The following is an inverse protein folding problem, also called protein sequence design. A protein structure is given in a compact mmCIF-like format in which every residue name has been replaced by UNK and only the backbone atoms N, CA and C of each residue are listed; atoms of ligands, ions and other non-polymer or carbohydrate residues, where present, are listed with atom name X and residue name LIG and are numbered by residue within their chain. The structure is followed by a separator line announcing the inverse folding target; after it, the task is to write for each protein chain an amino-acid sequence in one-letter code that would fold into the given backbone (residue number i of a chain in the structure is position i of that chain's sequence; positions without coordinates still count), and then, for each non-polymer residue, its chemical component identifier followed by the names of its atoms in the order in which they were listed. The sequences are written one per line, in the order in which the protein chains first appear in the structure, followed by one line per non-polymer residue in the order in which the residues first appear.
data_IF_827513642962
#
_entry.id   IF_827513642962
#
_cell.length_a   1.000
_cell.length_b   1.000
_cell.length_c   1.000
_cell.angle_alpha   90.00
_cell.angle_beta   90.00
_cell.angle_gamma   90.00
#
_symmetry.space_group_name_H-M   'P 1'
#
loop_
_entity.id
_entity.type
_entity.pdbx_description
1 polymer ?
#
# COMPACT_ATOMS: atom_id res chain seq x y z
N UNK A 1 21.37 -16.83 7.92
CA UNK A 1 21.47 -14.92 7.96
C UNK A 1 21.18 -15.34 9.62
N UNK A 2 20.86 -14.48 10.64
CA UNK A 2 20.40 -14.14 11.70
C UNK A 2 19.94 -12.66 11.42
N UNK A 3 18.70 -12.69 11.71
CA UNK A 3 18.37 -11.49 12.16
C UNK A 3 16.78 -10.94 13.03
N UNK A 4 16.91 -9.86 13.55
CA UNK A 4 15.87 -9.34 14.39
C UNK A 4 14.50 -8.88 13.75
N UNK A 5 13.25 -9.08 13.66
CA UNK A 5 12.15 -9.08 12.78
C UNK A 5 11.11 -8.13 13.44
N UNK A 6 11.54 -6.80 13.82
CA UNK A 6 10.65 -5.75 14.77
C UNK A 6 8.64 -5.74 14.29
N UNK A 7 8.05 -6.20 14.68
CA UNK A 7 6.42 -6.75 14.17
C UNK A 7 5.60 -5.57 14.91
N UNK A 8 5.12 -4.77 14.28
CA UNK A 8 4.22 -3.48 14.88
C UNK A 8 2.57 -4.12 14.45
N UNK A 9 2.15 -5.37 14.21
CA UNK A 9 0.66 -5.40 13.17
C UNK A 9 0.67 -4.79 12.51
N UNK A 10 1.50 -4.48 11.53
CA UNK A 10 1.19 -4.28 10.15
C UNK A 10 0.70 -6.03 8.72
N UNK A 11 -0.48 -5.83 8.09
CA UNK A 11 -1.00 -6.48 7.52
C UNK A 11 0.05 -7.60 6.81
N UNK A 12 1.16 -7.28 6.41
CA UNK A 12 2.23 -8.44 5.34
C UNK A 12 3.42 -9.04 6.59
N UNK A 13 3.02 -9.03 7.99
CA UNK A 13 4.57 -8.91 8.80
C UNK A 13 4.47 -10.36 8.82
N UNK A 14 3.08 -11.51 8.75
CA UNK A 14 3.12 -12.83 9.01
C UNK A 14 4.05 -13.58 7.59
N UNK A 15 3.62 -13.29 6.42
CA UNK A 15 3.64 -13.54 5.54
C UNK A 15 5.27 -13.53 5.05
N UNK A 16 5.98 -12.28 5.52
CA UNK A 16 7.26 -11.50 5.40
C UNK A 16 8.13 -12.64 6.47
N UNK A 17 7.55 -12.77 7.68
CA UNK A 17 8.12 -13.98 8.82
C UNK A 17 8.20 -15.42 8.23
N UNK A 18 7.68 -15.68 7.49
CA UNK A 18 7.36 -17.05 6.83
C UNK A 18 8.43 -16.73 5.63
N UNK A 19 8.30 -16.18 4.70
CA UNK A 19 9.30 -16.04 3.78
C UNK A 19 11.05 -15.79 4.33
N UNK A 20 10.94 -15.52 5.55
CA UNK A 20 12.44 -15.20 6.05
C UNK A 20 12.87 -16.87 6.16
N UNK A 21 11.61 -17.39 6.81
CA UNK A 21 12.35 -19.28 7.72
C UNK A 21 12.66 -19.99 6.42
N UNK A 22 11.22 -19.51 5.01
CA UNK A 22 11.81 -20.36 3.87
C UNK A 22 13.12 -19.86 2.94
N UNK A 23 13.55 -18.91 2.74
CA UNK A 23 14.82 -19.08 2.50
C UNK A 23 15.94 -19.00 3.20
N UNK A 24 15.74 -19.83 4.98
CA UNK A 24 16.63 -20.11 5.60
C UNK A 24 17.19 -19.03 6.66
N UNK A 25 16.90 -17.99 6.79
CA UNK A 25 17.01 -17.21 8.61
C UNK A 25 16.75 -17.56 9.19
N UNK A 26 17.39 -17.31 9.93
CA UNK A 26 17.19 -17.38 12.14
C UNK A 26 16.65 -16.19 11.78
N UNK A 27 15.12 -16.03 12.70
CA UNK A 27 14.44 -14.41 12.88
C UNK A 27 14.66 -15.12 14.30
N UNK A 28 14.77 -13.96 14.87
CA UNK A 28 14.39 -13.37 16.36
C UNK A 28 13.30 -12.56 16.42
N UNK A 29 11.90 -12.87 16.52
CA UNK A 29 10.49 -11.80 16.61
C UNK A 29 11.20 -10.79 18.07
N UNK A 30 10.83 -9.25 17.53
CA UNK A 30 10.05 -8.33 18.74
C UNK A 30 8.61 -8.04 18.32
N UNK A 31 7.91 -8.93 18.82
CA UNK A 31 6.26 -8.76 18.61
C UNK A 31 5.65 -7.87 19.73
N UNK A 32 5.95 -6.46 19.26
CA UNK A 32 5.35 -5.25 20.09
C UNK A 32 5.03 -4.34 19.39
N UNK A 33 3.37 -3.48 19.64
CA UNK A 33 3.12 -2.10 19.36
C UNK A 33 3.79 -1.11 19.26
N UNK A 34 4.41 -0.01 18.46
CA UNK A 34 4.78 1.51 18.63
C UNK A 34 3.82 2.08 18.89
N UNK A 35 3.89 2.62 20.53
CA UNK A 35 3.16 3.87 20.59
C UNK A 35 3.76 5.58 20.32
N UNK A 36 5.09 5.12 19.98
CA UNK A 36 5.58 6.86 19.73
C UNK A 36 6.91 6.49 18.87
N UNK A 37 6.28 6.64 17.68
CA UNK A 37 7.85 5.93 16.65
C UNK A 37 9.10 6.45 16.43
N UNK A 38 8.91 7.64 17.12
CA UNK A 38 10.13 8.59 17.34
C UNK A 38 10.82 8.40 18.76
N UNK A 39 10.26 8.53 19.91
CA UNK A 39 10.68 8.54 21.11
C UNK A 39 10.35 7.41 22.06
N UNK A 40 9.50 6.69 21.83
CA UNK A 40 9.15 5.05 23.37
C UNK A 40 10.77 4.62 23.75
N UNK A 41 10.91 4.87 24.85
CA UNK A 41 11.81 4.96 25.49
C UNK A 41 12.16 3.54 25.60
N UNK A 42 10.25 2.64 25.96
CA UNK A 42 10.70 1.26 26.59
C UNK A 42 10.78 0.60 25.42
N UNK A 43 10.79 0.85 24.22
CA UNK A 43 10.40 -0.02 23.04
C UNK A 43 12.02 0.28 22.81
N UNK A 44 13.03 1.21 22.76
CA UNK A 44 13.86 1.55 22.05
C UNK A 44 15.00 0.77 23.27
N UNK A 45 14.68 1.25 24.62
CA UNK A 45 15.32 -0.08 25.61
C UNK A 45 15.28 -1.63 25.31
N UNK A 46 14.02 -2.53 25.11
CA UNK A 46 14.06 -3.23 25.28
C UNK A 46 14.66 -4.40 23.88
N UNK A 47 14.66 -2.89 22.39
CA UNK A 47 15.09 -3.66 21.04
C UNK A 47 16.65 -3.47 21.24
N UNK A 48 17.06 -2.36 22.36
CA UNK A 48 18.92 -2.84 22.57
C UNK A 48 18.87 -3.59 23.40
N UNK A 49 18.50 -4.46 24.19
CA UNK A 49 18.78 -5.63 25.19
C UNK A 49 18.62 -6.73 23.99
N UNK A 50 17.51 -6.64 23.23
CA UNK A 50 17.32 -7.88 22.94
C UNK A 50 18.14 -8.11 21.38
N UNK A 51 18.78 -6.59 21.23
CA UNK A 51 20.24 -6.87 20.38
C UNK A 51 21.50 -7.41 21.14
N UNK A 52 21.70 -7.23 21.95
CA UNK A 52 22.92 -7.55 23.19
C UNK A 52 22.90 -8.61 23.36
N UNK A 53 21.49 -9.39 23.69
CA UNK A 53 21.12 -10.83 23.73
C UNK A 53 21.45 -11.45 22.72
N UNK A 54 21.44 -11.02 21.36
CA UNK A 54 21.80 -12.10 20.22
C UNK A 54 22.61 -12.02 19.56
N UNK A 55 23.99 -11.96 20.04
CA UNK A 55 25.26 -12.01 19.51
C UNK A 55 25.43 -12.75 18.16
N UNK A 56 26.03 -11.79 17.26
CA UNK A 56 25.71 -12.03 15.33
C UNK A 56 24.52 -12.20 15.21
N UNK A 57 23.90 -11.30 15.35
CA UNK A 57 22.20 -10.59 14.25
C UNK A 57 23.58 -9.65 13.13
N UNK A 58 23.02 -9.69 12.36
CA UNK A 58 23.24 -9.24 11.02
C UNK A 58 22.60 -7.68 10.39
N UNK A 59 21.49 -7.53 10.69
CA UNK A 59 20.15 -6.29 11.08
C UNK A 59 19.28 -6.61 11.70
N UNK A 60 18.52 -5.69 11.86
CA UNK A 60 17.13 -5.55 11.88
C UNK A 60 16.37 -5.10 10.62
N UNK A 61 14.95 -5.60 10.92
CA UNK A 61 14.26 -5.50 9.98
C UNK A 61 12.51 -5.10 10.17
N UNK A 62 12.31 -3.52 9.67
CA UNK A 62 11.02 -3.78 9.95
C UNK A 62 9.95 -3.23 8.42
N UNK A 63 8.76 -3.50 8.80
CA UNK A 63 7.64 -3.07 7.79
C UNK A 63 7.83 -1.47 7.93
N UNK A 64 7.80 -0.83 6.65
CA UNK A 64 7.63 0.68 7.09
C UNK A 64 9.06 1.13 7.54
N UNK A 65 9.86 2.59 7.63
CA UNK A 65 10.92 3.11 8.23
C UNK A 65 10.34 3.62 9.39
N UNK A 66 10.89 3.10 10.63
CA UNK A 66 10.63 3.70 11.78
C UNK A 66 11.87 4.35 12.51
N UNK A 67 11.58 5.62 12.70
CA UNK A 67 12.74 6.16 13.34
C UNK A 67 13.77 5.63 14.52
N UNK A 68 12.51 5.18 15.75
CA UNK A 68 13.31 4.16 16.72
C UNK A 68 14.35 3.35 16.77
N UNK A 69 13.60 2.19 15.84
CA UNK A 69 14.46 1.54 15.13
C UNK A 69 15.84 1.92 14.55
N UNK A 70 15.74 2.84 13.67
CA UNK A 70 16.88 3.25 13.09
C UNK A 70 17.84 3.50 13.80
N UNK A 71 17.35 4.27 14.87
CA UNK A 71 18.02 5.17 16.22
C UNK A 71 18.53 3.83 17.27
N UNK A 72 17.92 2.94 17.56
CA UNK A 72 18.72 1.32 18.14
C UNK A 72 19.79 1.01 17.01
N UNK A 73 19.60 0.79 16.11
CA UNK A 73 20.03 0.24 15.18
C UNK A 73 21.83 1.41 15.01
N UNK A 74 21.83 2.27 15.12
CA UNK A 74 23.06 3.31 14.88
C UNK A 74 23.84 3.41 16.30
N UNK A 75 22.83 3.15 17.42
CA UNK A 75 24.17 2.64 18.10
C UNK A 75 24.83 1.65 18.50
N UNK A 76 24.24 0.31 17.77
CA UNK A 76 24.69 -0.44 18.18
C UNK A 76 25.91 -0.98 16.39
N UNK A 77 25.85 0.07 15.77
CA UNK A 77 26.16 0.16 14.28
C UNK A 77 26.10 -1.14 13.21
N UNK A 78 24.71 -1.54 13.38
CA UNK A 78 23.94 -2.49 13.07
C UNK A 78 23.15 -2.22 11.81
N UNK A 79 22.96 -2.66 10.86
CA UNK A 79 22.05 -2.78 9.70
C UNK A 79 20.77 -2.49 10.02
N UNK A 80 20.36 -1.50 9.50
CA UNK A 80 18.93 -1.49 9.31
C UNK A 80 17.82 -1.37 8.13
N UNK A 81 17.13 -2.54 7.98
CA UNK A 81 16.41 -3.02 6.36
C UNK A 81 15.11 -2.50 6.76
N UNK A 82 14.24 -1.52 6.05
CA UNK A 82 12.70 -1.23 6.10
C UNK A 82 12.48 -1.31 4.98
N UNK A 83 11.46 -1.99 4.56
CA UNK A 83 10.49 -2.45 3.22
C UNK A 83 9.26 -1.27 3.57
N UNK A 84 8.94 -0.20 2.92
CA UNK A 84 8.10 0.67 3.09
C UNK A 84 6.63 0.03 1.95
N UNK A 85 5.41 -0.11 2.50
CA UNK A 85 4.36 -0.63 2.24
C UNK A 85 3.42 0.23 1.93
N UNK A 86 3.74 1.66 2.83
CA UNK A 86 2.37 2.82 2.97
C UNK A 86 2.63 3.76 1.93
N UNK A 87 2.13 4.47 1.66
CA UNK A 87 2.51 5.66 0.59
C UNK A 87 1.25 6.66 0.93
N UNK A 88 1.44 7.78 1.32
CA UNK A 88 2.32 8.38 1.97
C UNK A 88 3.14 7.80 3.13
N UNK A 89 4.08 7.89 3.54
CA UNK A 89 4.90 7.39 4.83
C UNK A 89 5.71 8.52 5.54
N UNK A 90 5.43 9.32 6.37
CA UNK A 90 5.65 10.25 7.21
C UNK A 90 7.09 10.14 7.27
N UNK A 91 7.28 9.12 8.15
CA UNK A 91 8.90 8.75 8.73
C UNK A 91 9.84 8.78 7.89
N UNK A 92 9.56 9.36 6.39
CA UNK A 92 10.71 9.49 5.60
C UNK A 92 10.90 10.33 5.73
N UNK A 93 10.62 11.98 6.08
CA UNK A 93 10.66 12.65 6.41
C UNK A 93 11.44 13.24 7.61
N UNK A 94 12.41 11.85 8.34
CA UNK A 94 12.74 12.01 9.73
C UNK A 94 14.35 12.65 9.50
N UNK A 95 14.97 13.21 10.05
CA UNK A 95 16.50 12.98 10.15
C UNK A 95 17.12 11.62 10.40
N UNK A 96 16.48 11.19 11.07
CA UNK A 96 17.10 9.51 11.08
C UNK A 96 17.35 8.80 9.56
N UNK A 97 16.59 9.19 8.45
CA UNK A 97 16.89 8.56 7.40
C UNK A 97 17.97 8.91 7.25
N UNK A 98 18.86 9.79 7.23
CA UNK A 98 20.21 9.92 6.85
C UNK A 98 21.20 8.68 7.55
N UNK A 99 21.37 7.91 8.54
CA UNK A 99 22.28 7.02 9.00
C UNK A 99 21.99 6.14 7.88
N UNK A 100 23.59 5.96 8.18
CA UNK A 100 24.44 5.08 7.50
C UNK A 100 24.03 3.61 7.58
N UNK A 101 23.32 3.46 8.23
CA UNK A 101 23.03 2.08 8.99
C UNK A 101 21.71 1.38 8.15
N UNK A 102 21.25 2.51 7.49
CA UNK A 102 19.85 2.45 6.98
C UNK A 102 20.22 1.47 5.56
N UNK A 103 19.04 0.61 5.36
CA UNK A 103 18.72 0.06 4.03
C UNK A 103 17.50 0.56 3.63
N UNK A 104 16.79 1.30 3.21
CA UNK A 104 15.43 1.83 3.31
C UNK A 104 14.98 1.46 1.60
N UNK A 105 13.66 0.35 1.98
CA UNK A 105 13.75 0.09 0.38
C UNK A 105 12.25 0.79 0.67
N UNK A 106 11.90 1.19 -0.97
CA UNK A 106 10.57 2.23 -1.21
C UNK A 106 10.14 1.53 -2.48
N UNK A 107 8.37 1.39 -2.38
CA UNK A 107 8.16 0.64 -4.10
C UNK A 107 7.50 1.16 -5.13
N UNK A 108 7.35 2.71 -4.35
CA UNK A 108 6.68 3.56 -5.64
C UNK A 108 7.74 4.70 -6.13
N UNK A 109 7.95 4.53 -7.04
CA UNK A 109 9.62 4.88 -7.80
C UNK A 109 9.38 6.59 -7.89
N UNK A 110 8.29 7.26 -7.59
CA UNK A 110 8.20 8.88 -7.26
C UNK A 110 8.48 8.93 -5.89
N UNK A 111 8.10 8.23 -5.24
CA UNK A 111 8.70 8.38 -3.69
C UNK A 111 10.00 8.01 -3.56
N UNK A 112 10.26 7.05 -4.53
CA UNK A 112 11.96 6.53 -4.07
C UNK A 112 12.63 7.54 -4.98
N UNK A 113 12.51 8.30 -6.40
CA UNK A 113 13.59 9.60 -6.37
C UNK A 113 13.05 10.51 -5.47
N UNK A 114 12.08 10.85 -4.99
CA UNK A 114 11.69 12.33 -3.76
C UNK A 114 12.59 12.11 -3.00
N UNK A 115 12.63 10.71 -2.03
CA UNK A 115 13.82 10.73 -0.75
C UNK A 115 15.16 10.06 -0.98
N UNK A 116 15.59 9.67 -2.02
CA UNK A 116 17.32 9.05 -2.34
C UNK A 116 17.81 10.09 -2.34
N UNK A 117 17.87 11.25 -2.82
CA UNK A 117 18.54 12.72 -2.43
C UNK A 117 19.18 12.95 -0.96
N UNK A 118 18.42 12.34 0.27
CA UNK A 118 18.67 12.39 1.55
C UNK A 118 19.36 11.35 2.07
N UNK A 119 19.80 9.92 1.31
CA UNK A 119 20.53 9.07 1.49
C UNK A 119 20.71 8.17 0.53
N UNK A 120 21.95 8.67 -0.82
CA UNK A 120 21.58 8.04 -1.88
C UNK A 120 22.39 6.70 -1.99
N UNK A 121 23.09 6.10 -1.02
CA UNK A 121 23.60 5.04 -1.04
C UNK A 121 22.86 4.20 0.20
N UNK A 122 22.12 4.49 0.84
CA UNK A 122 21.15 3.33 1.54
C UNK A 122 20.14 3.82 1.29
N UNK A 123 19.22 4.49 0.20
CA UNK A 123 18.02 4.30 -0.06
C UNK A 123 17.33 3.96 -1.54
N UNK A 124 16.65 2.21 -1.87
CA UNK A 124 16.48 1.97 -3.04
C UNK A 124 15.48 1.83 -3.42
N UNK A 125 14.75 1.06 -4.82
CA UNK A 125 14.25 0.92 -4.75
C UNK A 125 13.50 -0.35 -5.46
N UNK A 126 12.68 -1.20 -4.70
CA UNK A 126 11.90 -2.31 -4.84
C UNK A 126 10.92 -2.77 -4.53
N UNK A 127 9.95 -2.95 -5.81
CA UNK A 127 8.63 -2.94 -5.93
C UNK A 127 7.93 -3.92 -4.71
N UNK A 128 6.65 -4.49 -4.33
CA UNK A 128 5.76 -4.66 -3.36
C UNK A 128 5.61 -6.64 -4.24
N UNK A 129 5.30 -7.48 -3.45
CA UNK A 129 5.19 -8.36 -4.20
C UNK A 129 3.77 -9.15 -3.11
N UNK A 130 3.78 -10.40 -3.32
CA UNK A 130 2.99 -11.16 -2.36
C UNK A 130 3.74 -12.73 -1.36
N UNK A 131 3.11 -13.42 -0.42
CA UNK A 131 2.93 -14.10 0.45
C UNK A 131 2.39 -15.59 -0.76
N UNK A 132 3.44 -16.17 -1.80
CA UNK A 132 2.22 -16.90 -2.76
C UNK A 132 1.88 -18.35 -2.05
N UNK A 133 2.84 -18.62 -1.46
CA UNK A 133 3.04 -19.78 -0.47
C UNK A 133 1.92 -20.34 0.70
N UNK A 134 1.48 -19.06 0.94
CA UNK A 134 0.35 -19.12 2.20
C UNK A 134 -0.64 -18.65 0.87
N UNK A 135 -0.61 -18.62 -0.22
CA UNK A 135 -2.19 -17.79 -0.54
C UNK A 135 -2.70 -19.37 -1.95
N UNK A 136 -1.06 -20.24 -2.18
CA UNK A 136 -1.65 -21.89 -3.04
C UNK A 136 -2.06 -22.78 -1.79
N UNK A 137 -1.80 -22.25 -0.42
CA UNK A 137 -2.06 -23.45 0.62
C UNK A 137 -3.83 -23.36 1.10
N UNK A 138 -3.92 -22.23 0.78
CA UNK A 138 -5.83 -21.87 1.09
C UNK A 138 -6.49 -22.59 0.10
N UNK A 139 -7.28 -23.93 1.12
CA UNK A 139 -8.27 -24.30 -0.25
C UNK A 139 -9.67 -23.90 -0.01
N UNK A 140 -10.99 -23.69 -0.47
CA UNK A 140 -11.80 -23.19 -0.78
C UNK A 140 -12.84 -24.17 -1.06
N UNK A 141 -13.70 -24.90 0.68
CA UNK A 141 -14.61 -25.44 0.55
C UNK A 141 -15.86 -25.13 -0.12
N UNK A 142 -16.62 -26.29 -0.35
CA UNK A 142 -18.34 -25.91 -1.28
C UNK A 142 -19.17 -25.27 -0.34
N UNK A 143 -18.75 -24.71 1.42
CA UNK A 143 -19.37 -23.70 1.89
C UNK A 143 -18.92 -22.22 1.82
N UNK A 144 -17.39 -22.33 1.14
CA UNK A 144 -17.41 -21.00 1.39
C UNK A 144 -17.28 -20.51 0.22
N UNK A 145 -17.31 -21.36 -0.99
CA UNK A 145 -17.91 -21.41 -2.58
C UNK A 145 -19.29 -20.43 -2.44
N UNK A 146 -20.17 -21.44 -1.50
CA UNK A 146 -21.66 -20.68 -1.90
C UNK A 146 -21.54 -19.27 -1.09
N UNK A 147 -20.84 -19.16 0.31
CA UNK A 147 -20.78 -17.73 0.59
C UNK A 147 -19.79 -16.58 -0.23
N UNK A 148 -19.37 -16.93 -1.39
CA UNK A 148 -18.58 -15.55 -1.34
C UNK A 148 -18.60 -15.64 -2.97
N UNK A 149 -18.82 -16.66 -3.55
CA UNK A 149 -19.45 -16.62 -5.22
C UNK A 149 -20.12 -15.24 -5.48
N UNK A 150 -19.63 -14.71 -6.41
CA UNK A 150 -20.01 -13.66 -6.49
C UNK A 150 -19.30 -12.84 -8.34
N UNK A 151 -19.90 -11.81 -8.69
CA UNK A 151 -19.82 -11.55 -9.58
C UNK A 151 -18.19 -10.36 -9.64
N UNK A 152 -18.63 -9.51 -9.03
CA UNK A 152 -17.11 -8.12 -8.77
C UNK A 152 -17.34 -8.21 -7.24
N UNK A 153 -15.89 -8.11 -6.85
CA UNK A 153 -16.07 -8.00 -5.52
C UNK A 153 -14.89 -6.77 -5.54
N UNK A 154 -15.03 -6.20 -4.00
CA UNK A 154 -14.09 -5.29 -3.68
C UNK A 154 -14.25 -5.64 -2.50
N UNK A 155 -12.65 -5.70 -2.36
CA UNK A 155 -12.18 -5.44 -0.34
C UNK A 155 -10.92 -4.56 -0.04
N UNK A 156 -11.41 -3.79 0.66
CA UNK A 156 -10.57 -2.17 1.14
C UNK A 156 -11.48 -1.53 1.93
N UNK A 157 -10.97 -0.68 2.27
CA UNK A 157 -11.41 0.70 2.87
C UNK A 157 -12.20 1.79 1.70
N UNK A 158 -12.71 2.14 1.64
CA UNK A 158 -13.36 3.58 1.02
C UNK A 158 -12.80 5.14 1.23
N UNK A 159 -11.77 5.02 2.62
CA UNK A 159 -10.91 6.15 2.82
C UNK A 159 -12.00 7.38 3.77
N UNK A 160 -13.03 7.00 3.63
CA UNK A 160 -13.82 8.05 4.85
C UNK A 160 -13.44 8.49 6.00
N UNK A 161 -13.20 7.63 6.63
CA UNK A 161 -12.39 7.42 7.92
C UNK A 161 -10.67 7.83 7.95
N UNK A 162 -9.91 8.11 6.81
CA UNK A 162 -8.49 8.43 6.89
C UNK A 162 -8.33 10.01 5.62
N UNK A 163 -9.84 9.88 5.26
CA UNK A 163 -9.63 11.59 4.56
C UNK A 163 -9.67 12.78 5.59
N UNK A 164 -8.73 13.54 5.57
CA UNK A 164 -8.26 14.21 6.84
C UNK A 164 -9.46 15.80 6.27
N UNK A 165 -9.48 15.87 4.93
CA UNK A 165 -9.78 17.07 4.66
C UNK A 165 -11.04 17.07 4.38
N UNK A 166 -12.59 16.36 4.96
CA UNK A 166 -13.47 15.77 5.21
C UNK A 166 -13.39 16.50 6.56
N UNK A 167 -12.45 17.07 7.51
CA UNK A 167 -12.83 17.16 9.09
C UNK A 167 -12.35 18.84 8.61
N UNK A 168 -12.03 19.48 7.99
CA UNK A 168 -11.56 20.69 7.53
C UNK A 168 -12.17 21.26 6.75
N UNK A 169 -12.31 21.01 5.60
CA UNK A 169 -12.99 21.87 3.93
C UNK A 169 -14.41 23.16 4.86
N UNK A 170 -15.05 22.76 6.24
CA UNK A 170 -15.04 24.33 6.62
C UNK A 170 -14.60 25.17 7.28
N UNK A 171 -13.41 24.73 7.67
CA UNK A 171 -12.49 25.95 8.11
C UNK A 171 -11.79 26.71 7.25
N UNK A 172 -11.69 26.25 5.52
CA UNK A 172 -11.18 26.56 4.74
C UNK A 172 -11.65 28.03 3.93
N UNK A 173 -11.25 29.32 3.91
CA UNK A 173 -11.87 30.31 3.30
C UNK A 173 -12.63 29.34 1.41
N UNK A 174 -13.66 30.57 1.61
CA UNK A 174 -14.40 29.40 0.42
C UNK A 174 -13.55 29.53 -1.09
N UNK A 175 -12.91 30.87 -1.62
CA UNK A 175 -11.99 30.37 -2.65
C UNK A 175 -10.88 29.04 -2.90
N UNK A 176 -10.23 29.19 -1.24
CA UNK A 176 -9.34 28.18 -1.12
C UNK A 176 -10.08 26.72 -0.94
N UNK A 177 -11.26 26.45 -0.43
CA UNK A 177 -12.36 24.94 -0.58
C UNK A 177 -12.45 24.56 -2.00
N UNK A 178 -12.94 26.09 -2.89
CA UNK A 178 -13.43 25.87 -4.18
C UNK A 178 -12.30 25.30 -5.15
N UNK A 179 -11.10 25.99 -4.62
CA UNK A 179 -9.52 25.46 -5.38
C UNK A 179 -9.22 24.06 -5.10
N UNK A 180 -9.69 23.62 -3.82
CA UNK A 180 -9.67 22.14 -3.43
C UNK A 180 -9.99 21.16 -4.48
N UNK A 181 -11.50 21.78 -4.29
CA UNK A 181 -12.45 20.82 -5.07
C UNK A 181 -12.77 20.44 -6.55
N UNK A 182 -11.89 21.64 -6.98
CA UNK A 182 -11.28 21.67 -8.27
C UNK A 182 -10.21 20.94 -8.85
N UNK A 183 -9.29 20.95 -8.00
CA UNK A 183 -8.25 20.06 -8.38
C UNK A 183 -8.69 18.40 -7.54
N UNK A 184 -9.20 18.48 -6.78
CA UNK A 184 -9.26 16.81 -6.61
C UNK A 184 -10.60 16.54 -7.75
N UNK A 185 -11.45 17.33 -8.80
CA UNK A 185 -12.25 16.78 -9.58
C UNK A 185 -11.51 16.83 -11.13
N UNK A 186 -10.61 17.89 -11.08
CA UNK A 186 -9.30 17.45 -12.16
C UNK A 186 -8.39 16.73 -12.25
N UNK A 187 -7.90 15.76 -10.99
CA UNK A 187 -7.20 14.76 -10.46
C UNK A 187 -8.35 13.52 -10.76
N UNK A 188 -9.81 13.44 -10.63
CA UNK A 188 -10.37 12.23 -10.80
C UNK A 188 -10.35 11.80 -12.17
N UNK A 189 -10.19 12.56 -13.12
CA UNK A 189 -10.35 12.36 -14.37
C UNK A 189 -8.66 11.81 -15.09
N UNK A 190 -7.68 11.74 -14.31
CA UNK A 190 -6.57 11.33 -14.81
C UNK A 190 -5.99 10.58 -13.81
N UNK A 191 -5.59 9.87 -14.97
CA UNK A 191 -5.15 8.09 -14.44
C UNK A 191 -3.45 8.18 -14.49
N UNK A 192 -2.86 7.39 -14.07
CA UNK A 192 -1.54 7.10 -14.03
C UNK A 192 -0.57 7.74 -13.61
N UNK A 193 -1.05 9.65 -13.31
CA UNK A 193 -0.40 10.45 -13.21
C UNK A 193 -0.98 11.29 -11.89
N UNK A 194 -0.09 11.92 -10.57
CA UNK A 194 -0.63 12.79 -9.55
C UNK A 194 -0.41 13.78 -9.75
N UNK A 195 -0.95 14.89 -10.51
CA UNK A 195 -0.36 16.43 -10.28
C UNK A 195 -0.65 16.96 -8.79
N UNK A 196 -1.16 16.86 -8.08
CA UNK A 196 -2.01 17.73 -6.79
C UNK A 196 -0.84 18.78 -6.54
N UNK A 197 0.64 17.55 -6.39
CA UNK A 197 1.72 18.33 -5.65
C UNK A 197 2.39 19.18 -6.58
N UNK A 198 2.36 19.10 -8.18
CA UNK A 198 2.80 19.72 -8.77
C UNK A 198 2.22 20.90 -8.98
N UNK A 199 0.99 21.26 -9.04
CA UNK A 199 -0.10 22.32 -9.62
C UNK A 199 -0.53 23.49 -7.99
N UNK A 200 -0.47 22.59 -6.59
CA UNK A 200 -0.16 23.63 -5.13
C UNK A 200 0.84 24.38 -5.14
N UNK A 201 0.92 25.80 -4.90
CA UNK A 201 1.47 26.54 -4.60
C UNK A 201 1.90 26.50 -3.18
N UNK A 202 3.25 26.74 -2.99
CA UNK A 202 4.08 26.80 -1.67
C UNK A 202 3.09 27.83 -0.66
N UNK A 203 2.96 29.08 -1.33
CA UNK A 203 2.16 29.96 -0.33
C UNK A 203 0.39 29.28 -0.38
N UNK A 204 0.22 28.93 -1.10
CA UNK A 204 -1.54 28.28 -0.67
C UNK A 204 -1.61 26.74 -0.02
N UNK A 205 -0.38 26.16 0.03
CA UNK A 205 0.19 25.16 1.24
C UNK A 205 0.15 25.50 2.66
N UNK A 206 0.81 26.75 2.26
CA UNK A 206 0.93 27.66 4.20
C UNK A 206 0.07 27.94 4.61
N UNK A 207 -1.07 28.85 3.35
CA UNK A 207 -1.85 29.55 3.78
C UNK A 207 -3.30 28.24 4.11
N UNK A 208 -3.31 27.35 3.26
CA UNK A 208 -4.18 25.88 3.82
C UNK A 208 -3.72 25.59 5.22
N UNK A 209 -2.00 25.51 5.50
CA UNK A 209 -2.02 24.94 7.19
C UNK A 209 -2.04 25.68 7.95
N UNK A 210 -2.49 27.20 7.84
CA UNK A 210 -2.83 28.19 9.11
C UNK A 210 -4.62 28.15 9.18
N UNK A 211 -5.52 27.97 8.16
CA UNK A 211 -6.56 27.67 8.82
C UNK A 211 -7.24 26.27 8.88
N UNK A 212 -6.39 25.49 9.23
CA UNK A 212 -6.68 23.58 9.57
C UNK A 212 -5.94 23.39 10.88
N UNK A 213 -6.55 23.20 11.37
CA UNK A 213 -5.82 22.20 12.71
C UNK A 213 -4.78 21.01 11.80
N UNK A 214 -3.38 21.93 12.02
CA UNK A 214 -2.19 20.99 11.38
C UNK A 214 -1.73 19.80 12.23
N UNK A 215 -1.32 18.60 12.23
CA UNK A 215 -0.47 17.74 12.58
C UNK A 215 0.95 18.14 13.10
N UNK A 216 1.21 18.85 14.34
CA UNK A 216 2.76 19.05 13.87
C UNK A 216 3.54 17.45 13.56
N UNK A 217 4.61 17.49 12.97
CA UNK A 217 5.54 16.14 13.02
C UNK A 217 6.57 16.62 13.97
N UNK A 218 6.93 15.22 14.18
CA UNK A 218 8.09 15.80 15.49
C UNK A 218 9.25 16.70 15.27
N UNK A 219 10.10 17.11 15.88
CA UNK A 219 11.34 18.45 15.57
C UNK A 219 12.22 17.95 14.99
N UNK A 220 12.47 17.17 14.82
CA UNK A 220 13.66 16.45 14.20
C UNK A 220 13.00 15.61 12.31
N UNK A 221 11.97 16.22 11.91
CA UNK A 221 11.18 16.10 10.99
C UNK A 221 11.31 17.43 9.65
N UNK A 222 11.97 16.81 8.26
CA UNK A 222 12.51 17.83 7.29
C UNK A 222 10.40 18.50 6.89
N UNK A 223 9.60 19.68 7.31
CA UNK A 223 8.82 20.00 6.86
C UNK A 223 7.84 19.83 5.20
N UNK A 224 7.56 19.27 4.91
CA UNK A 224 7.23 19.09 3.41
C UNK A 224 5.44 19.52 3.20
N UNK A 225 5.14 20.90 3.80
CA UNK A 225 3.73 21.26 3.73
C UNK A 225 3.22 20.68 2.71
N UNK A 226 3.14 21.55 1.54
CA UNK A 226 2.91 20.73 -0.05
C UNK A 226 2.10 19.80 -0.35
N UNK A 227 3.79 18.82 -0.32
CA UNK A 227 3.40 17.52 -0.42
C UNK A 227 2.44 16.67 1.11
N UNK A 228 2.49 17.15 2.11
CA UNK A 228 1.21 16.64 3.05
C UNK A 228 -0.04 16.98 2.59
N UNK A 229 -0.02 18.10 2.49
CA UNK A 229 -1.98 18.33 1.48
C UNK A 229 -2.06 17.67 0.42
N UNK A 230 -1.15 17.72 -0.31
CA UNK A 230 -1.42 17.09 -1.86
C UNK A 230 -1.78 15.57 -1.68
N UNK A 231 -1.16 14.65 -0.58
CA UNK A 231 -1.48 13.84 -0.35
C UNK A 231 -1.81 13.12 0.75
N UNK A 232 -1.98 13.51 2.26
CA UNK A 232 -2.44 13.15 3.26
C UNK A 232 -4.55 14.18 3.24
N UNK A 233 -4.64 15.29 2.61
CA UNK A 233 -5.76 15.74 2.33
C UNK A 233 -6.65 15.69 1.39
N UNK A 234 -6.05 16.01 0.02
CA UNK A 234 -6.40 15.90 -1.30
C UNK A 234 -6.28 14.39 -2.10
N UNK A 235 -4.93 14.12 -1.77
CA UNK A 235 -5.23 12.49 -2.71
C UNK A 235 -5.82 11.61 -1.70
N UNK A 236 -5.96 11.41 -0.75
CA UNK A 236 -6.98 10.56 -0.06
C UNK A 236 -8.48 10.98 -0.25
N UNK A 237 -8.83 12.16 -0.37
CA UNK A 237 -10.44 12.83 -0.98
C UNK A 237 -10.73 12.34 -2.40
N UNK A 238 -9.37 12.71 -3.09
CA UNK A 238 -9.32 11.93 -4.47
C UNK A 238 -9.45 10.00 -4.07
N UNK A 239 -9.12 9.71 -3.37
CA UNK A 239 -9.15 8.10 -3.19
C UNK A 239 -10.30 7.83 -2.94
N UNK A 240 -11.23 8.52 -1.86
CA UNK A 240 -12.16 8.15 -0.87
C UNK A 240 -13.44 8.87 -2.69
N UNK A 241 -13.54 10.21 -3.08
CA UNK A 241 -14.57 10.45 -3.91
C UNK A 241 -14.30 9.29 -5.32
N UNK A 242 -13.17 8.98 -5.91
CA UNK A 242 -12.71 8.12 -6.94
C UNK A 242 -13.83 6.89 -6.54
N UNK A 243 -13.50 6.01 -5.10
CA UNK A 243 -14.01 4.89 -4.56
C UNK A 243 -15.55 4.96 -4.63
N UNK A 244 -16.33 5.64 -4.17
CA UNK A 244 -17.71 6.10 -3.68
C UNK A 244 -17.95 6.23 -5.32
N UNK A 245 -18.01 6.65 -6.32
CA UNK A 245 -18.46 6.92 -7.74
C UNK A 245 -18.06 5.67 -8.64
N UNK A 246 -16.77 4.73 -8.40
CA UNK A 246 -16.56 3.99 -8.82
C UNK A 246 -17.59 2.53 -8.83
N UNK A 247 -17.94 2.78 -7.62
CA UNK A 247 -18.93 1.02 -6.59
C UNK A 247 -20.24 1.67 -7.16
N UNK A 248 -21.05 3.08 -6.88
CA UNK A 248 -21.95 3.55 -7.02
C UNK A 248 -22.29 2.54 -8.89
N UNK A 249 -21.29 3.86 -9.65
CA UNK A 249 -21.43 2.98 -10.87
C UNK A 249 -21.53 1.76 -11.36
N UNK A 250 -20.70 1.11 -10.76
CA UNK A 250 -20.82 -0.42 -11.20
C UNK A 250 -22.12 -0.96 -10.25
N UNK A 251 -22.81 -0.84 -9.11
CA UNK A 251 -23.90 -1.26 -8.24
C UNK A 251 -25.39 -0.97 -8.83
N UNK A 252 -24.66 0.22 -10.17
CA UNK A 252 -26.37 0.46 -10.91
C UNK A 252 -26.76 -0.29 -11.49
N UNK A 253 -25.71 -1.20 -12.37
CA UNK A 253 -25.46 -1.68 -13.60
C UNK A 253 -25.61 -3.13 -13.13
N UNK A 254 -24.53 -3.81 -11.97
CA UNK A 254 -24.22 -5.19 -11.79
C UNK A 254 -24.15 -5.61 -10.08
N UNK A 255 -23.97 -6.47 -10.27
CA UNK A 255 -24.37 -7.53 -8.69
C UNK A 255 -22.86 -7.33 -8.58
N UNK A 256 -22.60 -6.09 -7.29
CA UNK A 256 -21.08 -6.66 -6.78
C UNK A 256 -20.88 -6.45 -5.46
N UNK A 257 -20.21 -7.21 -4.79
CA UNK A 257 -19.80 -7.08 -3.23
C UNK A 257 -19.11 -6.75 -2.97
N UNK A 258 -19.06 -6.07 -1.29
CA UNK A 258 -18.03 -5.21 -1.13
C UNK A 258 -18.07 -5.65 0.43
N UNK A 259 -16.76 -5.57 0.62
CA UNK A 259 -16.17 -5.66 2.07
C UNK A 259 -15.28 -4.90 2.33
N UNK A 260 -15.69 -4.39 3.16
CA UNK A 260 -15.18 -2.64 4.09
C UNK A 260 -15.71 -2.52 5.61
N UNK A 261 -14.95 -1.71 6.10
CA UNK A 261 -15.43 -1.62 7.40
C UNK A 261 -15.86 -0.12 7.64
N UNK A 262 -15.68 0.69 6.21
CA UNK A 262 -16.04 1.72 6.35
C UNK A 262 -17.27 2.04 6.09
N UNK A 263 -17.60 3.84 6.80
CA UNK A 263 -19.09 3.71 6.20
C UNK A 263 -19.40 3.71 4.91
N UNK A 264 -20.84 3.06 4.71
CA UNK A 264 -21.15 2.56 3.57
C UNK A 264 -22.80 3.24 2.91
N UNK A 265 -22.97 4.51 4.01
CA UNK A 265 -24.31 5.18 3.87
C UNK A 265 -24.03 5.89 2.25
N UNK A 266 -23.55 6.23 1.73
CA UNK A 266 -23.29 6.76 0.27
C UNK A 266 -23.39 5.36 -0.69
N UNK A 267 -23.73 4.21 -0.64
CA UNK A 267 -23.73 3.47 -1.37
C UNK A 267 -24.78 2.42 -1.33
N UNK A 268 -26.01 3.06 -1.72
CA UNK A 268 -27.56 2.63 -1.67
C UNK A 268 -27.49 0.92 -2.43
N UNK A 269 -26.68 0.51 -3.64
CA UNK A 269 -27.36 -0.56 -4.11
C UNK A 269 -25.83 -1.68 -4.22
N UNK A 270 -25.09 -1.61 -3.67
CA UNK A 270 -23.95 -2.76 -3.24
C UNK A 270 -24.40 -3.43 -2.15
N UNK A 271 -23.77 -4.44 -2.44
CA UNK A 271 -24.27 -5.61 -1.25
C UNK A 271 -22.90 -5.47 -0.52
N UNK A 272 -23.08 -5.30 0.94
CA UNK A 272 -22.35 -4.82 2.11
C UNK A 272 -21.54 -6.31 2.72
N UNK A 273 -20.87 -6.47 2.64
CA UNK A 273 -20.39 -7.78 3.80
C UNK A 273 -19.90 -7.71 4.71
N UNK A 274 -19.56 -6.78 4.92
CA UNK A 274 -18.32 -6.17 5.99
C UNK A 274 -16.86 -6.49 6.30
N UNK A 275 -16.03 -6.41 6.85
CA UNK A 275 -14.82 -6.70 7.13
C UNK A 275 -14.57 -7.89 6.44
N UNK A 276 -12.87 -7.73 5.94
CA UNK A 276 -12.65 -9.29 5.42
C UNK A 276 -11.33 -9.14 6.38
N UNK A 277 -10.81 -10.02 6.77
CA UNK A 277 -9.43 -10.72 7.20
C UNK A 277 -8.28 -11.14 6.03
N UNK A 278 -7.74 -10.25 6.15
CA UNK A 278 -6.45 -10.63 4.86
C UNK A 278 -5.87 -11.87 4.72
N UNK A 279 -5.29 -12.76 6.03
CA UNK A 279 -4.81 -13.91 5.58
C UNK A 279 -5.61 -15.27 5.11
N UNK A 280 -7.11 -14.88 5.79
CA UNK A 280 -7.38 -16.33 5.24
C UNK A 280 -8.90 -15.93 4.27
N UNK A 281 -9.75 -15.09 4.69
CA UNK A 281 -11.29 -14.42 3.97
C UNK A 281 -10.41 -14.16 2.80
N UNK A 282 -9.98 -13.01 2.75
CA UNK A 282 -9.38 -12.42 1.67
C UNK A 282 -8.79 -13.14 0.39
N UNK A 283 -8.41 -14.21 0.54
CA UNK A 283 -7.83 -15.12 -0.43
C UNK A 283 -8.94 -15.97 -1.25
N UNK A 284 -10.12 -16.48 -0.17
CA UNK A 284 -11.32 -17.26 -0.29
C UNK A 284 -12.31 -16.01 -1.13
N UNK A 285 -11.93 -15.02 -0.55
CA UNK A 285 -13.08 -14.18 -1.79
C UNK A 285 -12.17 -14.16 -3.05
N UNK A 286 -11.21 -13.68 -3.86
CA UNK A 286 -10.96 -13.51 -4.75
C UNK A 286 -10.90 -14.92 -5.65
N UNK A 287 -10.61 -16.17 -4.82
CA UNK A 287 -10.69 -17.28 -5.63
C UNK A 287 -12.13 -16.84 -6.14
N UNK A 288 -13.26 -16.95 -5.58
CA UNK A 288 -14.54 -17.44 -5.90
C UNK A 288 -15.19 -15.76 -6.50
N UNK A 289 -14.71 -14.75 -6.72
CA UNK A 289 -14.90 -13.77 -7.51
C UNK A 289 -14.81 -13.71 -8.83
N UNK A 290 -15.10 -13.50 -9.68
CA UNK A 290 -15.28 -14.05 -11.32
C UNK A 290 -14.23 -12.56 -11.62
N UNK A 291 -14.84 -10.93 -10.76
CA UNK A 291 -13.63 -9.90 -11.24
C UNK A 291 -13.53 -9.43 -9.71
N UNK A 292 -12.17 -9.50 -9.48
CA UNK A 292 -11.48 -8.64 -8.55
C UNK A 292 -11.06 -7.08 -9.10
N UNK A 293 -11.80 -6.17 -8.21
CA UNK A 293 -11.80 -5.00 -8.76
C UNK A 293 -10.27 -4.37 -7.75
N UNK A 294 -9.49 -3.54 -8.15
CA UNK A 294 -8.38 -2.90 -7.81
C UNK A 294 -8.67 -1.53 -7.76
N UNK A 295 -8.54 -0.13 -6.73
CA UNK A 295 -8.49 1.21 -6.90
C UNK A 295 -7.32 1.46 -6.21
N UNK A 296 -6.60 1.84 -7.05
CA UNK A 296 -5.19 2.28 -5.94
C UNK A 296 -5.29 3.71 -5.18
N UNK A 297 -5.16 3.87 -4.25
CA UNK A 297 -4.78 5.09 -3.27
C UNK A 297 -3.55 5.90 -4.67
N UNK A 298 -4.81 7.22 -4.32
CA UNK A 298 -3.83 8.28 -4.99
C UNK A 298 -2.50 8.82 -4.82
N UNK A 299 -2.48 8.78 -3.31
CA UNK A 299 -0.94 9.10 -3.05
C UNK A 299 0.10 8.33 -3.50
N UNK A 300 -0.52 6.75 -3.79
CA UNK A 300 0.54 5.86 -4.30
C UNK A 300 0.65 6.30 -6.08
N UNK A 301 1.77 7.26 -6.32
CA UNK A 301 1.97 8.25 -7.46
C UNK A 301 2.15 7.50 -8.84
N UNK A 302 3.22 5.92 -8.86
CA UNK A 302 3.30 5.41 -9.86
C UNK A 302 3.35 4.00 -9.64
N UNK A 303 3.90 3.22 -8.07
CA UNK A 303 3.87 2.37 -7.69
C UNK A 303 2.50 1.40 -7.59
N UNK A 304 2.82 0.37 -7.46
CA UNK A 304 2.03 -0.64 -7.34
C UNK A 304 1.40 -1.20 -6.07
N UNK A 305 0.49 -1.32 -5.80
CA UNK A 305 -0.22 -1.53 -3.80
C UNK A 305 -0.01 -2.67 -3.83
N UNK A 306 0.26 -3.10 -2.66
CA UNK A 306 0.28 -4.95 -2.45
C UNK A 306 -0.99 -5.84 -2.80
N UNK A 307 -2.20 -5.01 -2.92
CA UNK A 307 -3.64 -5.46 -3.33
C UNK A 307 -3.54 -5.90 -5.01
N UNK A 308 -2.72 -5.72 -5.87
CA UNK A 308 -2.19 -6.12 -6.90
C UNK A 308 -1.17 -7.66 -7.44
N UNK A 309 -1.03 -7.69 -6.27
CA UNK A 309 -0.15 -8.88 -6.07
C UNK A 309 -1.06 -9.99 -5.17
N UNK A 310 -1.32 -9.41 -4.53
CA UNK A 310 -2.27 -10.69 -3.45
C UNK A 310 -3.48 -11.28 -4.69
N UNK A 311 -3.87 -10.03 -5.19
CA UNK A 311 -5.41 -10.33 -5.94
C UNK A 311 -4.95 -11.47 -7.39
N UNK A 312 -3.63 -10.96 -7.62
CA UNK A 312 -3.20 -12.01 -8.98
C UNK A 312 -2.54 -13.38 -8.61
N UNK A 313 -1.38 -13.10 -6.98
CA UNK A 313 -1.00 -14.48 -6.62
C UNK A 313 -2.20 -15.14 -5.90
N UNK A 314 -3.31 -14.91 -5.50
CA UNK A 314 -4.37 -15.56 -5.50
C UNK A 314 -5.25 -16.41 -6.56
N UNK A 315 -4.54 -16.07 -7.75
CA UNK A 315 -5.17 -16.73 -8.94
C UNK A 315 -6.18 -16.02 -9.39
N UNK A 316 -6.86 -14.57 -8.75
CA UNK A 316 -8.59 -13.70 -8.97
C UNK A 316 -8.15 -12.82 -10.48
N UNK A 317 -8.62 -12.39 -11.16
CA UNK A 317 -9.02 -12.18 -12.83
C UNK A 317 -9.20 -10.82 -12.14
N UNK A 318 -8.03 -10.06 -12.45
CA UNK A 318 -8.08 -8.54 -11.89
C UNK A 318 -8.18 -7.49 -12.77
N UNK A 319 -9.34 -6.75 -12.70
CA UNK A 319 -9.38 -5.07 -13.12
C UNK A 319 -8.78 -4.05 -12.32
N UNK A 320 -7.78 -3.46 -12.67
CA UNK A 320 -7.20 -2.34 -11.89
C UNK A 320 -7.26 -0.59 -12.67
N UNK A 321 -7.27 0.06 -12.25
CA UNK A 321 -7.37 1.08 -12.53
C UNK A 321 -5.48 1.39 -12.95
N UNK A 322 -5.51 2.29 -14.35
CA UNK A 322 -4.38 2.37 -14.73
C UNK A 322 -3.09 2.80 -13.39
N UNK A 323 -1.94 2.51 -13.50
CA UNK A 323 -1.15 3.04 -13.21
C UNK A 323 0.49 2.82 -13.73
N UNK A 324 1.19 3.58 -13.87
CA UNK A 324 2.67 3.98 -14.66
C UNK A 324 3.19 3.18 -14.26
N UNK A 325 3.72 2.06 -13.45
CA UNK A 325 4.59 1.36 -13.53
C UNK A 325 3.65 -0.15 -13.99
N UNK A 326 2.82 -0.23 -13.72
CA UNK A 326 2.08 -1.53 -14.23
C UNK A 326 2.40 -2.62 -15.29
N UNK A 327 2.56 -1.05 -16.83
CA UNK A 327 3.19 -2.38 -17.93
C UNK A 327 4.96 -2.85 -18.02
N UNK A 328 5.32 -2.51 -16.50
CA UNK A 328 7.18 -2.45 -16.73
C UNK A 328 6.88 -4.09 -15.78
N UNK A 329 5.98 -4.59 -15.28
CA UNK A 329 5.89 -5.89 -14.51
C UNK A 329 4.54 -6.75 -15.17
N UNK A 330 3.35 -6.32 -15.46
CA UNK A 330 2.66 -7.21 -16.27
C UNK A 330 2.07 -6.37 -17.91
N UNK A 331 2.06 -7.68 -18.59
CA UNK A 331 1.06 -6.73 -19.91
C UNK A 331 -0.63 -6.71 -19.45
N UNK A 332 -0.64 -5.75 -19.85
CA UNK A 332 -2.53 -5.09 -20.02
C UNK A 332 -2.91 -5.81 -21.01
N UNK A 333 -4.00 -6.57 -20.85
CA UNK A 333 -5.13 -7.57 -21.63
C UNK A 333 -4.40 -8.45 -21.53
N UNK A 334 -3.24 -8.82 -21.04
CA UNK A 334 -2.71 -10.45 -20.81
C UNK A 334 -2.48 -10.43 -19.40
N UNK A 335 -2.04 -10.16 -18.72
CA UNK A 335 -1.78 -10.46 -17.65
C UNK A 335 -2.63 -10.06 -16.56
N UNK A 336 -3.24 -8.28 -16.44
CA UNK A 336 -3.81 -7.94 -15.77
C UNK A 336 -5.08 -7.46 -17.38
N UNK A 337 -5.83 -6.86 -16.32
CA UNK A 337 -6.65 -5.64 -17.22
C UNK A 337 -7.22 -4.25 -16.83
N UNK A 338 -6.72 -3.06 -17.69
CA UNK A 338 -6.69 -1.80 -16.85
C UNK A 338 -7.64 -0.92 -17.40
N UNK A 339 -8.23 0.09 -16.71
CA UNK A 339 -9.50 1.18 -17.33
C UNK A 339 -8.59 2.73 -16.63
N UNK A 340 -9.39 3.30 -17.43
CA UNK A 340 -8.90 4.83 -17.23
C UNK A 340 -10.00 5.42 -17.34
N UNK A 341 -11.26 5.33 -17.63
CA UNK A 341 -12.01 5.84 -16.86
C UNK A 341 -13.57 5.09 -16.11
N UNK A 342 -14.71 5.34 -15.58
CA UNK A 342 -16.09 4.69 -15.09
C UNK A 342 -16.30 3.83 -16.61
N UNK A 343 -16.35 4.91 -17.60
CA UNK A 343 -17.48 4.22 -18.65
C UNK A 343 -16.64 3.21 -19.04
N UNK A 344 -15.25 3.28 -19.31
CA UNK A 344 -14.65 1.80 -20.06
C UNK A 344 -14.52 0.74 -18.61
N UNK A 345 -14.37 0.94 -18.03
CA UNK A 345 -14.69 0.32 -16.45
C UNK A 345 -15.58 -0.66 -16.58
N UNK A 346 -16.90 -0.08 -17.08
CA UNK A 346 -18.33 -0.64 -17.25
C UNK A 346 -18.06 -1.43 -18.56
N UNK A 347 -17.61 -1.57 -19.35
CA UNK A 347 -17.89 -2.01 -20.57
C UNK A 347 -17.26 -3.15 -20.72
N UNK A 348 -15.42 -3.00 -19.93
CA UNK A 348 -14.70 -4.09 -19.44
C UNK A 348 -15.51 -4.99 -18.29
N UNK A 349 -15.97 -5.09 -17.62
CA UNK A 349 -17.21 -5.19 -16.55
C UNK A 349 -17.92 -6.42 -17.41
N UNK A 350 -18.69 -5.88 -18.29
CA UNK A 350 -19.63 -6.34 -18.85
C UNK A 350 -18.96 -7.27 -19.98
N UNK A 351 -17.95 -6.94 -20.68
CA UNK A 351 -17.07 -7.96 -21.23
C UNK A 351 -16.98 -9.07 -20.98
N UNK A 352 -16.23 -8.99 -19.94
CA UNK A 352 -15.26 -9.93 -19.01
C UNK A 352 -16.20 -10.72 -18.03
N UNK A 353 -17.55 -10.52 -17.83
CA UNK A 353 -18.48 -11.27 -17.58
C UNK A 353 -19.01 -12.23 -18.31
N UNK A 354 -19.22 -12.15 -20.09
CA UNK A 354 -19.67 -13.13 -20.90
C UNK A 354 -18.72 -13.65 -21.42
N UNK A 355 -16.98 -13.18 -21.11
CA UNK A 355 -16.26 -14.08 -21.89
C UNK A 355 -15.06 -14.88 -20.62
N UNK A 356 -15.83 -15.90 -20.35
CA UNK A 356 -14.90 -16.41 -19.12
C UNK A 356 -13.56 -17.54 -19.69
N UNK A 357 -13.65 -17.82 -20.66
CA UNK A 357 -12.35 -18.42 -20.92
C UNK A 357 -11.11 -17.28 -21.24
N UNK A 358 -11.06 -16.42 -22.01
CA UNK A 358 -10.50 -15.48 -21.33
C UNK A 358 -10.15 -14.55 -20.36
N UNK A 359 -11.28 -14.68 -19.53
CA UNK A 359 -11.05 -14.09 -18.47
C UNK A 359 -10.09 -15.41 -17.43
N UNK A 360 -10.23 -16.25 -17.09
CA UNK A 360 -9.54 -17.71 -17.03
C UNK A 360 -8.13 -17.70 -17.39
N UNK A 361 -8.04 -17.13 -18.66
CA UNK A 361 -6.60 -17.26 -19.14
C UNK A 361 -5.86 -16.34 -18.74
N UNK A 362 -6.38 -14.98 -18.90
CA UNK A 362 -5.64 -13.32 -18.14
C UNK A 362 -5.42 -13.63 -16.58
N UNK A 363 -6.01 -14.78 -15.61
CA UNK A 363 -5.92 -14.65 -14.35
C UNK A 363 -4.44 -15.54 -13.99
N UNK A 364 -4.35 -16.57 -14.83
CA UNK A 364 -3.52 -17.70 -14.77
C UNK A 364 -1.97 -16.63 -15.26
N UNK A 365 -2.35 -16.28 -16.21
CA UNK A 365 -1.14 -15.44 -17.11
C UNK A 365 -0.59 -14.82 -15.91
N UNK A 366 -1.19 -13.78 -15.35
CA UNK A 366 -0.91 -12.75 -13.91
C UNK A 366 -0.33 -13.81 -12.72
N UNK A 367 -1.03 -14.55 -12.21
CA UNK A 367 -0.57 -15.59 -11.37
C UNK A 367 0.76 -16.02 -11.62
N UNK A 368 0.68 -16.60 -12.81
CA UNK A 368 2.69 -17.42 -13.69
C UNK A 368 3.42 -16.06 -12.98
N UNK A 369 3.35 -14.57 -13.64
CA UNK A 369 4.03 -13.20 -13.60
C UNK A 369 4.39 -13.39 -12.34
N UNK A 370 3.14 -13.17 -11.08
CA UNK A 370 3.92 -13.01 -9.60
C UNK A 370 4.45 -14.10 -9.23
N UNK A 371 4.36 -15.47 -9.50
CA UNK A 371 4.86 -16.59 -8.96
C UNK A 371 6.24 -16.64 -9.48
N UNK A 372 6.38 -16.27 -10.64
CA UNK A 372 7.54 -16.38 -11.07
C UNK A 372 8.56 -15.66 -10.97
N UNK A 373 7.98 -13.74 -10.15
CA UNK A 373 8.98 -12.61 -10.02
C UNK A 373 8.53 -11.86 -9.01
N UNK A 374 7.67 -12.05 -8.14
CA UNK A 374 6.69 -11.04 -7.10
C UNK A 374 6.63 -11.62 -6.57
N UNK A 375 7.23 -12.75 -5.81
CA UNK A 375 6.85 -13.30 -4.21
C UNK A 375 7.59 -12.94 -3.41
N UNK A 376 7.48 -13.41 -1.62
CA UNK A 376 8.29 -12.08 -0.38
C UNK A 376 9.54 -12.65 -0.66
N UNK A 377 9.76 -14.21 -0.94
CA UNK A 377 11.36 -14.79 -1.08
C UNK A 377 12.37 -14.11 -1.76
N UNK A 378 11.38 -13.55 -3.37
CA UNK A 378 12.45 -13.53 -4.04
C UNK A 378 13.10 -11.43 -3.77
N UNK A 379 11.95 -10.67 -3.18
CA UNK A 379 11.97 -9.90 -2.68
C UNK A 379 13.08 -9.49 -1.58
N UNK A 380 13.22 -10.65 -0.77
CA UNK A 380 13.51 -10.38 0.43
C UNK A 380 15.72 -11.06 -0.21
N UNK A 381 15.34 -12.18 -1.19
CA UNK A 381 16.74 -12.68 -1.68
C UNK A 381 17.15 -11.31 -1.97
N UNK A 382 16.44 -10.31 -3.03
CA UNK A 382 17.11 -8.73 -3.43
C UNK A 382 18.24 -7.88 -2.72
N UNK A 383 16.96 -7.90 -1.64
CA UNK A 383 17.41 -6.86 -0.53
C UNK A 383 18.98 -7.29 -0.12
N UNK A 384 19.19 -8.64 0.49
CA UNK A 384 20.23 -9.29 0.91
C UNK A 384 21.38 -9.23 -0.37
N UNK A 385 20.93 -9.79 -1.47
CA UNK A 385 22.10 -9.42 -2.39
C UNK A 385 22.63 -7.86 -2.60
N UNK A 386 21.48 -6.61 -1.60
CA UNK A 386 21.95 -5.40 -2.26
C UNK A 386 22.98 -5.12 -0.61
N UNK A 387 22.47 -5.99 0.34
CA UNK A 387 23.66 -5.60 1.45
C UNK A 387 24.75 -6.73 1.20
N UNK A 388 24.64 -7.53 0.48
CA UNK A 388 25.70 -8.19 1.05
C UNK A 388 27.05 -8.17 -0.10
N UNK A 389 26.85 -6.94 -1.30
CA UNK A 389 27.79 -6.41 -2.46
C UNK A 389 28.13 -5.07 -1.86
N UNK A 390 28.10 -4.58 -0.99
CA UNK A 390 28.11 -3.14 -0.06
C UNK A 390 29.47 -3.92 0.85
#
# INVERSE_FOLDING_TARGET
MKLIFCRWKSICEQGIANAFKRIGCDVVELNREIDDVDYEQDYLKELCELIQDNPGVSCVFSINFIPIIARACKIFNIRYLSWTVDCPSFQLYSETVKYPTNRIFLFDRMQYEKFRPFNPDCIFYLPLGCDLATWDSIQVSEEEHKMYDCDISFVGSLYSEKCRYNGVENDLPEYMRGYAEGLVEAQLNVYGYNFLEDVISDEWAKEFKECVKWHPLAEDYREDIKGIVADTYLGYKCTETARIRTINAISEKFNMDLWTLSDTSMLPNVNVRGGADSNNMMPQIIKCSKINLNMTNYPIKTGLPLRIFDLMGAGGFVISNYQAEIPEYFIPGEDIVLYDSIPDLLGKIEYYLEHEDERIQIARNGYNKVKDYHTYDLRLLTMFEIIINE
#
